data_IF_484444152519
#
_entry.id   IF_484444152519
#
_cell.length_a   1.000
_cell.length_b   1.000
_cell.length_c   1.000
_cell.angle_alpha   90.00
_cell.angle_beta   90.00
_cell.angle_gamma   90.00
#
_symmetry.space_group_name_H-M   'P 1'
#
loop_
_entity.id
_entity.type
_entity.pdbx_description
1 polymer ?
#
# COMPACT_ATOMS: atom_id res chain seq x y z
N UNK A 1 -5.73 -14.31 10.76
CA UNK A 1 -4.40 -13.09 10.87
C UNK A 1 -3.29 -13.69 10.18
N UNK A 2 -2.45 -13.82 9.52
CA UNK A 2 -1.78 -13.84 8.43
C UNK A 2 -0.65 -14.29 9.52
N UNK A 3 0.91 -15.80 9.17
CA UNK A 3 1.41 -16.10 9.90
C UNK A 3 2.73 -15.03 10.63
N UNK A 4 3.26 -15.13 11.45
CA UNK A 4 4.02 -14.12 12.24
C UNK A 4 5.40 -13.92 12.01
N UNK A 5 6.07 -15.49 11.14
CA UNK A 5 7.46 -14.84 10.86
C UNK A 5 7.60 -14.74 9.25
N UNK A 6 6.94 -13.87 8.37
CA UNK A 6 6.80 -13.28 7.17
C UNK A 6 7.82 -12.21 7.42
N UNK A 7 8.40 -11.85 6.52
CA UNK A 7 9.77 -10.53 6.87
C UNK A 7 9.34 -9.60 6.48
N UNK A 8 7.99 -9.40 5.92
CA UNK A 8 7.72 -8.17 5.33
C UNK A 8 6.05 -7.37 5.06
N UNK A 9 5.47 -6.34 5.27
CA UNK A 9 3.67 -6.27 4.46
C UNK A 9 3.46 -6.85 3.81
N UNK A 10 4.26 -7.19 2.92
CA UNK A 10 4.03 -7.81 1.27
C UNK A 10 3.85 -9.13 1.21
N UNK A 11 4.54 -9.46 2.25
CA UNK A 11 4.57 -11.11 2.64
C UNK A 11 3.11 -11.35 3.09
N UNK A 12 2.75 -10.74 4.07
CA UNK A 12 1.78 -10.71 4.57
C UNK A 12 0.09 -10.63 3.53
N UNK A 13 0.63 -9.91 2.71
CA UNK A 13 -0.53 -9.54 1.75
C UNK A 13 -0.54 -10.86 0.41
N UNK A 14 0.69 -11.45 0.30
CA UNK A 14 0.42 -12.14 -0.60
C UNK A 14 -0.04 -13.77 0.04
N UNK A 15 0.32 -13.95 1.40
CA UNK A 15 -1.03 -15.07 2.05
C UNK A 15 -2.08 -14.49 2.30
N UNK A 16 -2.64 -13.53 2.24
CA UNK A 16 -3.63 -13.09 2.37
C UNK A 16 -4.73 -13.28 0.81
N UNK A 17 -4.12 -13.15 -0.35
CA UNK A 17 -4.13 -12.69 -1.55
C UNK A 17 -4.46 -14.41 -1.54
N UNK A 18 -3.85 -14.84 -1.37
CA UNK A 18 -4.02 -16.62 -2.02
C UNK A 18 -5.10 -16.78 -0.79
N UNK A 19 -5.14 -17.12 0.39
CA UNK A 19 -5.76 -17.43 0.87
C UNK A 19 -7.64 -16.83 0.58
N UNK A 20 -7.43 -15.71 0.43
CA UNK A 20 -9.30 -15.12 -0.59
C UNK A 20 -8.89 -15.14 -2.32
N UNK A 21 -8.08 -16.00 -2.49
CA UNK A 21 -8.82 -16.46 -3.77
C UNK A 21 -8.68 -15.29 -5.06
N UNK A 22 -7.91 -14.37 -4.63
CA UNK A 22 -8.08 -12.61 -5.43
C UNK A 22 -7.52 -13.18 -6.78
N UNK A 23 -8.11 -12.57 -7.77
CA UNK A 23 -7.62 -12.24 -9.15
C UNK A 23 -6.28 -11.91 -9.47
N UNK A 24 -5.37 -12.18 -10.53
CA UNK A 24 -4.26 -11.29 -10.42
C UNK A 24 -4.38 -9.73 -11.01
N UNK A 25 -5.09 -9.55 -11.47
CA UNK A 25 -5.65 -8.28 -11.88
C UNK A 25 -6.43 -7.13 -10.75
N UNK A 26 -6.67 -7.75 -9.47
CA UNK A 26 -7.18 -7.24 -8.02
C UNK A 26 -6.08 -5.96 -7.44
N UNK A 27 -6.56 -4.98 -7.51
CA UNK A 27 -5.64 -4.12 -7.03
C UNK A 27 -5.68 -4.37 -5.53
N UNK A 28 -4.84 -4.36 -4.54
CA UNK A 28 -4.45 -3.95 -3.21
C UNK A 28 -4.07 -2.59 -3.18
N UNK A 29 -4.22 -1.99 -1.72
CA UNK A 29 -3.69 -1.00 -1.51
C UNK A 29 -3.21 -1.74 0.32
N UNK A 30 -2.19 -1.28 0.40
CA UNK A 30 -1.44 -1.89 1.81
C UNK A 30 -1.24 -0.26 2.89
N UNK A 31 -2.25 -0.69 3.35
CA UNK A 31 -2.03 0.62 4.20
C UNK A 31 -1.61 -0.08 5.70
N UNK A 32 -0.37 1.02 5.94
CA UNK A 32 0.22 0.65 7.63
C UNK A 32 -0.66 0.82 8.60
N UNK A 33 -0.65 -0.16 9.55
CA UNK A 33 -1.34 0.58 10.47
C UNK A 33 -1.03 1.21 12.00
N UNK A 34 -0.19 2.02 11.35
CA UNK A 34 0.66 2.90 12.23
C UNK A 34 0.66 4.19 11.84
N UNK A 35 -0.81 4.07 10.86
CA UNK A 35 -1.43 5.30 9.86
C UNK A 35 -2.85 6.10 10.05
N UNK A 36 -2.91 6.35 10.98
CA UNK A 36 -4.31 6.77 11.62
C UNK A 36 -5.34 7.22 11.24
N UNK A 37 -4.40 8.39 10.43
CA UNK A 37 -4.76 9.59 10.01
C UNK A 37 -4.50 10.35 8.33
N UNK A 38 -4.78 8.74 7.79
CA UNK A 38 -4.38 8.80 6.55
C UNK A 38 -5.63 9.08 5.64
N UNK A 39 -5.68 10.25 4.74
CA UNK A 39 -6.61 11.22 4.30
C UNK A 39 -7.46 9.66 3.10
N UNK A 40 -8.68 9.73 3.31
CA UNK A 40 -8.96 8.37 2.44
C UNK A 40 -8.87 8.83 0.60
N UNK A 41 -8.50 10.46 0.51
CA UNK A 41 -8.06 11.21 -0.82
C UNK A 41 -6.87 10.40 -1.49
N UNK A 42 -5.85 10.03 0.12
CA UNK A 42 -4.36 9.43 -0.56
C UNK A 42 -4.86 8.12 -0.68
N UNK A 43 -5.84 7.37 -0.51
CA UNK A 43 -6.11 5.79 -1.24
C UNK A 43 -6.83 6.06 -2.33
N UNK A 44 -7.70 6.81 -2.39
CA UNK A 44 -8.10 6.83 -4.20
C UNK A 44 -6.82 7.18 -4.80
N UNK A 45 -5.91 8.43 -4.85
CA UNK A 45 -5.04 8.67 -4.99
C UNK A 45 -3.98 7.31 -5.80
N UNK A 46 -3.38 7.07 -4.75
CA UNK A 46 -2.73 5.46 -5.07
C UNK A 46 -3.45 4.81 -6.12
N UNK A 47 -4.73 4.17 -5.84
CA UNK A 47 -5.24 3.18 -6.81
C UNK A 47 -5.30 4.04 -8.32
N UNK A 48 -5.93 5.24 -7.85
CA UNK A 48 -5.83 5.77 -9.38
C UNK A 48 -4.38 5.52 -10.32
N UNK A 49 -3.71 5.99 -9.45
CA UNK A 49 -1.79 6.00 -10.01
C UNK A 49 -1.64 4.32 -10.80
N UNK A 50 -1.85 3.40 -9.98
CA UNK A 50 -1.44 2.54 -10.25
C UNK A 50 -2.57 1.88 -11.32
N UNK A 51 -4.27 2.10 -11.53
CA UNK A 51 -5.15 1.72 -12.68
C UNK A 51 -4.34 2.69 -14.04
N UNK A 52 -3.76 4.13 -14.09
CA UNK A 52 -3.59 4.60 -15.03
C UNK A 52 -2.23 4.10 -15.71
N UNK A 53 -1.59 3.34 -14.68
CA UNK A 53 -0.05 2.86 -15.49
C UNK A 53 -0.32 1.30 -16.21
N UNK A 54 0.99 1.04 -16.55
CA UNK A 54 1.69 -0.33 -16.41
C UNK A 54 2.05 -1.09 -15.67
N UNK A 55 2.28 0.11 -14.46
CA UNK A 55 3.54 -0.71 -13.13
C UNK A 55 2.87 -1.61 -12.45
N UNK A 56 3.54 -2.35 -11.86
CA UNK A 56 2.91 -3.28 -11.02
C UNK A 56 2.63 -3.06 -10.10
N UNK A 57 3.20 -1.52 -9.13
CA UNK A 57 3.15 -1.31 -7.91
C UNK A 57 2.80 0.57 -8.21
N UNK A 58 2.06 1.45 -7.19
CA UNK A 58 2.31 2.67 -6.97
C UNK A 58 2.32 3.11 -5.65
N UNK A 59 3.17 4.41 -5.38
CA UNK A 59 3.24 4.83 -3.96
C UNK A 59 2.24 6.32 -3.92
N UNK A 60 2.84 6.56 -2.81
CA UNK A 60 2.51 8.49 -2.64
C UNK A 60 3.63 9.38 -1.82
N UNK A 61 4.00 10.18 -2.55
CA UNK A 61 5.08 11.17 -1.76
C UNK A 61 4.49 12.23 -1.24
N UNK A 62 5.45 13.05 -0.61
CA UNK A 62 5.04 14.94 0.01
C UNK A 62 6.35 15.26 -0.60
N UNK A 63 6.47 16.30 -0.95
CA UNK A 63 7.77 17.10 -0.54
C UNK A 63 7.81 17.24 0.59
N UNK A 64 9.34 17.97 0.77
CA UNK A 64 10.02 18.10 2.02
C UNK A 64 10.05 19.95 1.91
N UNK A 65 9.39 20.30 2.34
CA UNK A 65 9.35 22.14 2.23
C UNK A 65 10.10 22.80 2.99
N UNK A 66 9.99 22.18 4.20
CA UNK A 66 10.96 22.83 5.74
C UNK A 66 12.20 21.59 5.91
N UNK A 67 13.16 21.54 6.77
CA UNK A 67 13.94 20.50 7.35
C UNK A 67 14.43 21.74 8.61
N UNK A 68 13.80 20.94 9.81
CA UNK A 68 14.03 21.85 10.56
C UNK A 68 15.54 21.56 11.03
N UNK A 69 16.58 23.25 10.96
CA UNK A 69 17.49 23.36 11.58
C UNK A 69 17.74 22.93 13.52
N UNK A 70 18.58 21.36 13.53
CA UNK A 70 19.06 20.92 14.66
C UNK A 70 19.71 22.44 15.55
#
# INVERSE_FOLDING_TARGET
>A
MTRADHASGSDRLAECAAACAWPEDHIVVNLQGDEPFVPAAGVHAVVAALAAGDAAMATLATPINEIAAL
#
